data_IF_492910320743
#
_entry.id   IF_492910320743
#
_cell.length_a   1.000
_cell.length_b   1.000
_cell.length_c   1.000
_cell.angle_alpha   90.00
_cell.angle_beta   90.00
_cell.angle_gamma   90.00
#
_symmetry.space_group_name_H-M   'P 1'
#
loop_
_entity.id
_entity.type
_entity.pdbx_description
1 polymer ?
#
# COMPACT_ATOMS: atom_id res chain seq x y z
N UNK A 1 21.21 -21.37 8.37
CA UNK A 1 21.95 -20.20 7.53
C UNK A 1 20.36 -19.52 7.61
N UNK A 2 20.74 -17.93 7.85
CA UNK A 2 19.30 -17.54 7.57
C UNK A 2 19.34 -17.02 6.49
N UNK A 3 17.60 -17.38 5.71
CA UNK A 3 17.32 -16.65 4.49
C UNK A 3 16.91 -15.42 4.77
N UNK A 4 18.08 -14.39 4.32
CA UNK A 4 17.74 -12.83 4.42
C UNK A 4 16.28 -12.80 2.96
N UNK A 5 15.60 -12.17 3.86
CA UNK A 5 14.75 -11.63 2.98
C UNK A 5 14.95 -10.60 2.17
N UNK A 6 14.59 -10.67 0.74
CA UNK A 6 14.93 -9.25 -0.06
C UNK A 6 14.67 -8.29 0.36
N UNK A 7 15.46 -6.84 0.46
CA UNK A 7 15.07 -5.63 0.76
C UNK A 7 13.81 -5.15 -0.30
N UNK A 8 13.49 -4.07 0.17
CA UNK A 8 12.33 -3.51 -0.78
C UNK A 8 12.40 -3.18 -1.72
N UNK A 9 14.12 -2.79 -1.70
CA UNK A 9 14.99 -2.30 -3.42
C UNK A 9 15.05 -3.63 -4.18
N UNK A 10 15.23 -5.19 -3.79
CA UNK A 10 15.31 -5.95 -4.37
C UNK A 10 13.97 -6.72 -4.80
N UNK A 11 13.11 -6.49 -3.94
CA UNK A 11 12.07 -6.91 -4.63
C UNK A 11 11.51 -5.78 -5.97
N UNK A 12 12.14 -4.78 -5.56
CA UNK A 12 11.36 -3.52 -6.89
C UNK A 12 12.07 -4.19 -8.19
N UNK A 13 13.59 -4.17 -7.84
CA UNK A 13 14.66 -4.78 -8.61
C UNK A 13 14.56 -5.78 -9.61
N UNK A 14 13.62 -7.08 -8.71
CA UNK A 14 13.08 -7.90 -9.31
C UNK A 14 12.30 -7.98 -10.28
N UNK A 15 10.92 -6.60 -9.61
CA UNK A 15 9.55 -6.48 -10.20
C UNK A 15 9.90 -5.88 -11.29
N UNK A 16 10.92 -4.69 -11.91
CA UNK A 16 11.47 -4.66 -12.96
C UNK A 16 12.23 -5.30 -13.75
N UNK A 17 13.12 -6.13 -13.30
CA UNK A 17 13.58 -7.02 -14.27
C UNK A 17 12.49 -7.92 -14.84
N UNK A 18 11.45 -8.35 -14.07
CA UNK A 18 10.31 -9.22 -14.83
C UNK A 18 9.74 -8.93 -15.82
N UNK A 19 9.09 -7.39 -15.64
CA UNK A 19 8.40 -6.79 -16.66
C UNK A 19 9.50 -6.47 -17.60
N UNK A 20 10.62 -5.82 -17.94
CA UNK A 20 11.79 -5.60 -18.91
C UNK A 20 11.58 -6.97 -19.51
N UNK A 21 11.93 -8.31 -19.23
CA UNK A 21 12.11 -9.31 -19.75
C UNK A 21 11.17 -9.51 -20.84
N UNK A 22 9.87 -8.90 -20.33
CA UNK A 22 9.09 -9.57 -21.68
C UNK A 22 9.21 -8.46 -22.86
N UNK A 23 9.17 -7.35 -22.52
CA UNK A 23 9.47 -6.16 -23.46
C UNK A 23 11.17 -6.85 -24.38
N UNK A 24 12.16 -7.18 -23.81
CA UNK A 24 13.64 -7.62 -24.38
C UNK A 24 12.69 -8.80 -25.00
N UNK A 25 12.02 -9.89 -24.92
CA UNK A 25 11.36 -10.79 -25.37
C UNK A 25 11.13 -10.36 -26.94
N UNK A 26 10.02 -9.33 -26.66
CA UNK A 26 9.16 -8.98 -27.78
C UNK A 26 10.35 -8.64 -28.93
N UNK A 27 11.46 -7.96 -28.59
CA UNK A 27 12.05 -7.09 -29.35
C UNK A 27 13.37 -8.30 -29.70
N UNK A 28 13.52 -9.47 -29.37
CA UNK A 28 14.40 -9.80 -29.47
C UNK A 28 13.79 -11.30 -30.65
N UNK A 29 12.35 -11.11 -30.35
CA UNK A 29 11.34 -11.97 -31.47
C UNK A 29 10.90 -11.16 -32.97
N UNK A 30 10.69 -10.08 -32.66
CA UNK A 30 10.51 -8.66 -33.97
C UNK A 30 11.77 -8.14 -34.55
N UNK A 31 12.76 -7.67 -33.71
CA UNK A 31 13.77 -6.79 -33.80
C UNK A 31 14.90 -7.30 -33.71
N UNK A 32 15.43 -8.39 -33.91
CA UNK A 32 16.82 -9.53 -33.12
C UNK A 32 17.88 -8.67 -33.60
N UNK A 33 17.94 -7.82 -34.84
CA UNK A 33 18.95 -6.82 -34.63
C UNK A 33 19.05 -5.72 -34.51
N UNK A 34 18.12 -5.04 -33.72
CA UNK A 34 18.01 -3.68 -33.42
C UNK A 34 18.30 -3.56 -31.93
N UNK A 35 19.40 -2.84 -31.33
CA UNK A 35 19.68 -2.54 -30.32
C UNK A 35 18.68 -1.77 -29.40
N UNK A 36 18.24 -1.76 -28.08
CA UNK A 36 17.12 -1.35 -27.37
C UNK A 36 17.19 0.81 -27.70
N UNK A 37 18.62 0.71 -27.93
CA UNK A 37 18.86 2.55 -28.08
C UNK A 37 18.11 2.62 -29.22
N UNK A 38 18.03 1.88 -30.26
CA UNK A 38 17.13 2.12 -31.91
C UNK A 38 15.84 1.84 -32.16
N UNK A 39 15.44 1.45 -30.87
CA UNK A 39 13.75 1.17 -30.99
C UNK A 39 12.62 2.83 -30.67
N UNK A 40 12.63 3.40 -32.02
CA UNK A 40 11.99 4.31 -31.82
C UNK A 40 10.39 4.35 -31.74
N UNK A 41 9.28 5.47 -31.34
CA UNK A 41 8.61 5.92 -30.79
C UNK A 41 7.69 4.87 -31.73
N UNK A 42 7.83 4.45 -33.15
CA UNK A 42 6.78 3.26 -33.98
C UNK A 42 7.09 2.10 -33.45
N UNK A 43 8.03 1.73 -33.37
CA UNK A 43 8.33 0.48 -33.02
C UNK A 43 7.60 0.27 -31.71
N UNK A 44 7.78 0.92 -30.75
CA UNK A 44 7.36 0.81 -29.43
C UNK A 44 5.87 0.78 -29.30
N UNK A 45 5.19 1.32 -30.26
CA UNK A 45 3.88 1.88 -30.18
C UNK A 45 3.20 0.47 -30.86
N UNK A 46 3.91 -0.49 -31.59
CA UNK A 46 3.51 -1.96 -31.94
C UNK A 46 3.39 -2.60 -30.83
N UNK A 47 4.46 -2.96 -30.24
CA UNK A 47 4.60 -3.78 -28.64
C UNK A 47 3.59 -3.18 -27.72
N UNK A 48 3.42 -2.18 -27.70
CA UNK A 48 2.17 -1.87 -27.01
C UNK A 48 0.81 -2.02 -27.65
N UNK A 49 0.61 -1.87 -28.66
CA UNK A 49 -0.93 -2.10 -29.18
C UNK A 49 -1.17 -4.07 -29.15
N UNK A 50 -0.02 -4.33 -29.34
CA UNK A 50 0.04 -5.93 -29.14
C UNK A 50 -0.47 -6.36 -27.49
N UNK A 51 0.40 -5.58 -26.73
CA UNK A 51 -0.13 -5.78 -25.27
C UNK A 51 -1.82 -5.13 -25.01
N UNK A 52 -2.40 -3.97 -26.06
CA UNK A 52 -3.90 -3.88 -26.21
C UNK A 52 -4.46 -5.03 -26.37
N UNK A 53 -4.61 -5.38 -27.76
CA UNK A 53 -4.98 -6.95 -27.65
C UNK A 53 -4.75 -7.73 -27.02
N UNK A 54 -3.73 -8.53 -26.52
CA UNK A 54 -4.04 -9.01 -25.11
C UNK A 54 -4.70 -8.84 -23.88
N UNK A 55 -5.20 -7.98 -23.74
CA UNK A 55 -5.79 -7.03 -23.10
C UNK A 55 -7.18 -7.07 -23.59
N UNK A 56 -7.69 -6.68 -24.43
CA UNK A 56 -9.18 -7.11 -25.36
C UNK A 56 -9.33 -8.50 -25.29
N UNK A 57 -7.86 -9.33 -25.61
CA UNK A 57 -8.63 -10.83 -25.73
C UNK A 57 -8.73 -11.68 -24.37
N UNK A 58 -8.72 -10.64 -23.29
CA UNK A 58 -8.36 -11.16 -21.86
C UNK A 58 -7.15 -12.10 -21.29
N UNK A 59 -6.10 -12.05 -21.58
CA UNK A 59 -5.11 -12.88 -21.74
C UNK A 59 -4.06 -11.68 -20.74
N UNK A 60 -4.46 -10.73 -20.85
CA UNK A 60 -3.56 -9.54 -19.97
C UNK A 60 -4.34 -8.60 -19.11
N UNK A 61 -4.28 -8.87 -17.84
CA UNK A 61 -4.86 -7.61 -17.23
C UNK A 61 -4.85 -6.24 -17.32
N UNK A 62 -5.34 -5.08 -17.17
CA UNK A 62 -5.60 -3.68 -17.23
C UNK A 62 -4.24 -3.17 -16.88
N UNK A 63 -3.82 -3.47 -15.45
CA UNK A 63 -2.86 -3.16 -14.33
C UNK A 63 -1.66 -4.04 -15.01
N UNK A 64 -1.57 -5.19 -15.61
CA UNK A 64 -0.69 -5.69 -15.85
C UNK A 64 0.19 -4.78 -17.05
N UNK A 65 -0.45 -4.60 -18.07
CA UNK A 65 -0.11 -3.74 -18.80
C UNK A 65 0.64 -2.24 -18.65
N UNK A 66 -0.62 -1.63 -17.69
CA UNK A 66 0.62 -0.52 -17.23
C UNK A 66 1.37 -0.80 -16.16
N UNK A 67 1.82 -1.91 -15.99
CA UNK A 67 3.11 -1.94 -15.21
C UNK A 67 3.93 -2.42 -15.94
N UNK A 68 3.90 -3.14 -17.16
CA UNK A 68 5.00 -3.32 -18.35
C UNK A 68 5.17 -2.00 -19.21
N UNK A 69 4.36 -1.22 -19.51
CA UNK A 69 4.25 -0.15 -20.40
C UNK A 69 5.60 0.90 -19.53
N UNK A 70 4.90 0.85 -17.80
CA UNK A 70 5.14 2.09 -16.77
C UNK A 70 6.88 1.40 -16.39
N UNK A 71 7.41 0.35 -16.54
CA UNK A 71 8.99 -0.46 -16.14
C UNK A 71 9.14 -0.34 -17.02
N UNK A 72 9.10 -0.29 -18.78
CA UNK A 72 9.92 0.26 -19.53
C UNK A 72 10.02 1.80 -20.01
N UNK A 73 9.16 2.39 -19.87
CA UNK A 73 9.23 4.11 -19.76
C UNK A 73 10.09 4.35 -18.88
N UNK A 74 10.20 3.88 -17.82
CA UNK A 74 11.29 3.98 -16.31
C UNK A 74 12.12 3.73 -16.77
N UNK A 75 12.84 2.65 -17.87
CA UNK A 75 13.91 2.36 -18.31
C UNK A 75 14.45 3.39 -18.81
N UNK A 76 13.89 3.90 -20.44
CA UNK A 76 13.92 5.25 -21.32
C UNK A 76 14.25 6.32 -20.82
N UNK A 77 13.16 6.41 -19.48
CA UNK A 77 13.47 8.05 -19.34
C UNK A 77 15.13 7.80 -18.51
N UNK A 78 15.30 6.85 -17.59
CA UNK A 78 16.36 6.77 -17.52
C UNK A 78 18.10 7.01 -17.85
N UNK A 79 17.41 6.31 -19.25
CA UNK A 79 18.45 6.29 -19.92
C UNK A 79 18.79 7.28 -20.76
N UNK A 80 17.64 8.36 -20.94
CA UNK A 80 17.50 9.19 -21.73
C UNK A 80 17.79 10.79 -21.15
N UNK A 81 17.69 10.82 -19.28
CA UNK A 81 18.61 12.04 -18.88
C UNK A 81 19.80 12.41 -19.74
N UNK A 82 19.49 13.73 -19.54
CA UNK A 82 21.22 14.48 -20.29
C UNK A 82 22.81 13.93 -19.63
N UNK A 83 22.69 13.63 -18.51
CA UNK A 83 24.37 12.98 -17.93
C UNK A 83 24.14 11.59 -18.23
N UNK A 84 23.02 10.72 -18.89
CA UNK A 84 23.43 9.60 -19.16
C UNK A 84 23.14 9.25 -20.70
N UNK A 85 22.35 9.97 -21.50
CA UNK A 85 22.07 9.92 -22.94
C UNK A 85 23.32 9.59 -24.14
N UNK A 86 24.58 10.75 -22.99
CA UNK A 86 25.94 10.56 -24.00
C UNK A 86 26.42 9.14 -24.38
N UNK A 87 25.97 8.20 -22.75
CA UNK A 87 26.68 6.89 -22.55
C UNK A 87 25.81 5.57 -23.04
N UNK A 88 24.53 6.22 -23.02
CA UNK A 88 23.43 5.01 -23.33
C UNK A 88 23.25 4.90 -24.88
N UNK A 89 23.37 6.28 -25.47
CA UNK A 89 23.02 6.61 -26.98
C UNK A 89 21.32 6.69 -26.95
N UNK A 90 20.97 6.69 -26.35
CA UNK A 90 19.49 6.89 -25.98
C UNK A 90 18.86 8.47 -26.04
N UNK A 91 18.55 9.33 -27.19
CA UNK A 91 17.84 10.37 -26.88
C UNK A 91 17.03 11.01 -26.57
N UNK A 92 15.80 10.13 -26.26
CA UNK A 92 14.38 10.17 -25.43
C UNK A 92 13.68 8.83 -25.00
N UNK A 93 12.83 9.10 -24.36
CA UNK A 93 11.92 7.86 -24.43
C UNK A 93 10.74 8.10 -25.13
N UNK A 94 10.99 6.67 -25.90
CA UNK A 94 10.36 6.10 -27.13
C UNK A 94 8.75 6.09 -26.43
N UNK A 95 8.36 5.62 -25.35
CA UNK A 95 7.15 5.93 -25.04
C UNK A 95 6.05 6.98 -25.07
N UNK A 96 4.63 7.22 -25.81
CA UNK A 96 4.19 8.15 -25.32
C UNK A 96 3.68 8.57 -23.97
N UNK A 97 3.28 9.82 -23.79
CA UNK A 97 2.35 10.39 -22.57
C UNK A 97 0.54 9.44 -22.45
N UNK A 98 0.78 9.06 -21.48
CA UNK A 98 -1.07 8.73 -21.25
C UNK A 98 -0.60 7.01 -22.15
N UNK A 99 0.12 6.65 -21.71
CA UNK A 99 0.08 5.17 -22.91
C UNK A 99 -0.70 3.90 -21.72
N UNK A 100 -1.27 4.68 -20.97
CA UNK A 100 -1.90 4.04 -19.12
C UNK A 100 -3.74 3.46 -19.99
N UNK A 101 -3.88 2.30 -19.93
CA UNK A 101 -5.31 2.12 -19.85
C UNK A 101 -6.04 2.44 -18.01
N UNK A 102 -7.18 2.41 -18.61
CA UNK A 102 -8.00 2.31 -17.28
C UNK A 102 -8.03 1.19 -16.35
N UNK A 103 -7.60 1.43 -15.20
CA UNK A 103 -7.48 0.17 -14.46
C UNK A 103 -9.05 -0.06 -13.88
N UNK A 104 -10.09 -1.61 -13.17
CA UNK A 104 -11.07 -1.30 -13.06
C UNK A 104 -10.76 -0.28 -11.38
N UNK A 105 -12.31 0.37 -11.40
CA UNK A 105 -12.34 1.28 -10.18
C UNK A 105 -11.62 0.20 -9.05
N UNK A 106 -11.48 1.45 -8.21
CA UNK A 106 -10.90 0.58 -6.50
C UNK A 106 -12.14 0.61 -6.09
N UNK A 107 -11.75 -0.46 -5.25
CA UNK A 107 -12.64 -1.78 -4.53
C UNK A 107 -13.70 -0.96 -4.19
N UNK A 108 -14.59 -1.19 -4.13
CA UNK A 108 -15.85 -0.32 -2.96
C UNK A 108 -15.43 -0.28 -1.71
N UNK A 109 -15.73 0.46 -0.51
CA UNK A 109 -15.35 0.98 0.73
C UNK A 109 -16.02 -0.35 1.56
N UNK A 110 -15.77 -0.96 2.31
CA UNK A 110 -16.21 -1.33 3.40
C UNK A 110 -18.21 -0.77 3.62
N UNK A 111 -18.82 -1.37 3.51
CA UNK A 111 -20.28 -0.48 4.59
C UNK A 111 -19.69 -0.86 6.08
N UNK A 112 -20.50 -0.12 7.05
CA UNK A 112 -20.27 -0.09 8.42
C UNK A 112 -20.79 -1.19 8.77
N UNK A 113 -21.93 -2.20 8.25
CA UNK A 113 -22.51 -3.42 8.56
C UNK A 113 -21.42 -4.93 8.29
N UNK A 114 -20.49 -4.31 6.64
CA UNK A 114 -19.47 -5.67 6.84
C UNK A 114 -18.14 -5.44 7.55
N UNK A 115 -18.01 -4.37 7.84
CA UNK A 115 -17.08 -3.68 9.40
C UNK A 115 -17.41 -4.87 11.04
N UNK A 116 -18.65 -4.43 11.16
CA UNK A 116 -19.59 -4.52 12.21
C UNK A 116 -19.36 -6.29 11.77
N UNK A 117 -19.87 -6.99 11.15
CA UNK A 117 -20.11 -8.19 10.72
C UNK A 117 -18.44 -9.12 10.86
N UNK A 118 -17.55 -8.57 10.66
CA UNK A 118 -16.11 -9.07 10.47
C UNK A 118 -15.55 -9.23 12.07
N UNK A 119 -16.05 -7.75 13.12
CA UNK A 119 -15.52 -7.69 14.11
C UNK A 119 -16.40 -8.40 14.93
N UNK A 120 -17.64 -9.13 14.54
CA UNK A 120 -18.41 -9.72 15.57
C UNK A 120 -17.74 -11.32 15.40
N UNK A 121 -17.52 -11.58 14.34
CA UNK A 121 -16.61 -13.39 14.16
C UNK A 121 -15.33 -13.26 14.61
N UNK A 122 -14.43 -12.26 15.06
CA UNK A 122 -13.55 -11.84 15.55
C UNK A 122 -13.52 -12.09 17.18
N UNK A 123 -14.80 -11.64 17.37
CA UNK A 123 -15.41 -11.50 18.75
C UNK A 123 -15.80 -12.95 19.02
N UNK A 124 -16.42 -13.29 18.36
CA UNK A 124 -16.71 -14.88 18.82
C UNK A 124 -15.85 -15.54 19.34
N UNK A 125 -14.64 -15.91 18.45
CA UNK A 125 -13.40 -16.99 18.48
C UNK A 125 -12.62 -16.17 19.95
N UNK A 126 -12.53 -14.71 20.04
CA UNK A 126 -11.85 -14.34 21.51
C UNK A 126 -12.56 -14.71 22.23
N UNK A 127 -13.86 -14.45 22.77
CA UNK A 127 -14.84 -14.93 23.68
C UNK A 127 -14.66 -16.59 24.06
N UNK A 128 -14.40 -17.27 23.10
CA UNK A 128 -13.48 -18.83 23.46
C UNK A 128 -12.30 -18.70 23.80
N UNK A 129 -11.74 -17.87 24.03
CA UNK A 129 -10.08 -18.19 24.49
C UNK A 129 -8.90 -17.78 23.93
N UNK A 130 -8.97 -17.18 22.41
CA UNK A 130 -8.19 -17.35 21.35
C UNK A 130 -7.63 -16.25 21.55
N UNK A 131 -6.27 -16.12 22.00
CA UNK A 131 -5.39 -14.58 21.91
C UNK A 131 -4.75 -14.33 20.37
N UNK A 132 -5.01 -15.37 19.79
CA UNK A 132 -4.89 -14.78 18.43
C UNK A 132 -6.01 -14.09 17.73
N UNK A 133 -6.82 -14.14 17.92
CA UNK A 133 -8.23 -13.33 17.42
C UNK A 133 -8.58 -11.89 18.61
N UNK A 134 -7.77 -12.49 19.70
CA UNK A 134 -7.79 -10.58 19.93
C UNK A 134 -7.07 -9.94 19.56
N UNK A 135 -5.76 -10.37 19.12
CA UNK A 135 -4.71 -9.22 18.77
C UNK A 135 -5.47 -8.89 17.15
N UNK A 136 -6.27 -10.17 16.42
CA UNK A 136 -6.63 -10.08 14.98
C UNK A 136 -8.15 -8.71 15.23
N UNK A 137 -8.75 -9.17 16.39
CA UNK A 137 -9.89 -8.04 16.59
C UNK A 137 -9.00 -6.79 16.75
N UNK A 138 -7.76 -6.23 17.35
CA UNK A 138 -7.28 -4.94 17.77
C UNK A 138 -6.35 -4.72 15.97
N UNK A 139 -5.71 -5.55 15.60
CA UNK A 139 -5.27 -5.56 14.08
C UNK A 139 -6.27 -5.14 13.18
N UNK A 140 -7.42 -5.36 12.90
CA UNK A 140 -8.11 -5.07 11.94
C UNK A 140 -9.19 -3.93 12.55
N UNK A 141 -9.39 -3.90 13.42
CA UNK A 141 -10.22 -2.20 13.86
C UNK A 141 -8.91 -1.49 14.18
N UNK A 142 -7.94 -1.03 14.44
CA UNK A 142 -7.15 -0.22 14.66
C UNK A 142 -6.25 -0.29 13.25
N UNK A 143 -6.01 -1.10 11.80
CA UNK A 143 -6.05 -0.25 10.32
C UNK A 143 -6.80 0.21 9.73
N UNK A 144 -8.30 0.03 10.25
CA UNK A 144 -8.90 0.70 9.92
C UNK A 144 -8.72 2.19 10.56
N UNK A 145 -9.33 2.27 11.90
CA UNK A 145 -8.78 3.89 12.81
C UNK A 145 -7.87 4.46 12.11
N UNK A 146 -6.76 4.23 11.95
CA UNK A 146 -5.40 4.31 11.28
C UNK A 146 -5.82 5.29 10.54
N UNK A 147 -6.44 4.28 9.41
CA UNK A 147 -6.19 4.36 7.72
C UNK A 147 -4.61 4.20 7.13
N UNK A 148 -3.67 3.74 8.26
CA UNK A 148 -2.69 3.08 7.57
C UNK A 148 -2.45 2.34 7.12
N UNK A 149 -0.79 1.96 6.00
CA UNK A 149 -0.62 1.40 5.10
C UNK A 149 -0.37 -0.15 5.81
N UNK A 150 -0.37 -1.35 5.32
CA UNK A 150 0.02 -2.52 6.21
C UNK A 150 1.25 -2.68 6.79
N UNK A 151 2.16 -1.73 5.93
CA UNK A 151 3.55 -2.00 6.51
C UNK A 151 3.74 -1.03 7.47
N UNK A 152 3.40 0.01 7.63
CA UNK A 152 3.07 0.92 8.65
C UNK A 152 2.53 -0.18 9.99
N UNK A 153 1.27 -0.25 10.03
CA UNK A 153 0.73 -1.66 10.77
C UNK A 153 1.76 -2.30 11.53
N UNK A 154 2.45 -3.28 10.48
CA UNK A 154 3.02 -4.52 10.91
C UNK A 154 4.49 -3.89 11.72
N UNK A 155 5.12 -2.64 11.74
CA UNK A 155 5.91 -1.74 12.57
C UNK A 155 5.54 -1.30 13.65
N UNK A 156 4.52 -0.91 13.98
CA UNK A 156 3.93 -0.52 14.79
C UNK A 156 4.56 -1.03 16.68
N UNK A 157 4.95 -0.42 17.45
CA UNK A 157 5.92 -0.63 18.71
C UNK A 157 4.92 0.22 19.35
N UNK A 158 5.55 -0.67 20.96
CA UNK A 158 4.25 0.14 22.42
C UNK A 158 5.51 1.82 22.08
N UNK A 159 6.28 2.44 21.99
CA UNK A 159 7.34 3.32 22.12
C UNK A 159 6.44 4.11 20.85
N UNK A 160 5.14 3.33 19.66
CA UNK A 160 4.83 4.21 19.04
C UNK A 160 3.13 5.39 19.41
N UNK A 161 3.05 4.59 20.60
CA UNK A 161 1.58 4.84 21.15
C UNK A 161 1.96 5.30 22.81
N UNK A 162 1.44 6.99 22.31
CA UNK A 162 1.90 8.13 23.53
C UNK A 162 0.29 8.36 24.14
N UNK A 163 0.09 7.78 25.30
CA UNK A 163 -0.81 8.06 26.09
C UNK A 163 -1.21 9.76 26.04
N UNK A 164 -2.29 10.56 25.94
CA UNK A 164 -2.50 11.67 26.78
C UNK A 164 -4.01 11.83 27.42
N UNK A 165 -3.85 13.18 28.21
CA UNK A 165 -5.08 13.02 28.92
C UNK A 165 -6.13 12.48 28.13
N UNK A 166 -6.70 13.05 27.13
CA UNK A 166 -7.29 12.96 26.01
C UNK A 166 -7.10 11.83 24.73
N UNK A 167 -6.74 10.57 25.15
CA UNK A 167 -6.93 9.72 23.76
C UNK A 167 -5.62 9.80 23.96
N UNK A 168 -4.89 9.51 22.68
CA UNK A 168 -3.91 9.47 22.32
C UNK A 168 -3.14 9.61 21.26
N UNK A 169 -1.77 9.84 20.77
CA UNK A 169 -0.61 10.36 19.76
C UNK A 169 -0.29 8.46 19.37
N UNK A 170 -0.49 8.35 17.84
CA UNK A 170 0.42 7.01 17.21
C UNK A 170 0.97 7.33 16.18
N UNK A 171 2.47 7.16 16.01
CA UNK A 171 3.00 7.53 15.37
C UNK A 171 3.71 6.79 14.27
N UNK A 172 3.30 6.72 13.23
CA UNK A 172 3.57 6.02 11.99
C UNK A 172 5.17 6.44 11.25
N UNK A 173 5.71 5.50 10.38
CA UNK A 173 6.55 4.92 9.75
C UNK A 173 6.82 5.31 8.00
N UNK A 174 6.28 6.32 7.65
CA UNK A 174 5.99 5.97 6.28
C UNK A 174 6.85 5.64 4.88
N UNK A 175 6.69 5.78 4.41
CA UNK A 175 7.62 5.54 2.74
C UNK A 175 8.71 6.15 3.05
N UNK A 176 9.73 5.97 3.14
CA UNK A 176 11.29 7.18 2.91
C UNK A 176 11.50 7.02 4.83
N UNK A 177 10.86 6.69 5.58
CA UNK A 177 11.38 6.47 6.85
C UNK A 177 10.63 8.43 7.41
N UNK A 178 9.65 9.06 6.53
CA UNK A 178 8.75 10.17 6.65
C UNK A 178 8.20 9.98 8.18
N UNK A 179 8.28 10.01 9.05
CA UNK A 179 7.20 10.35 10.12
C UNK A 179 5.61 10.77 10.33
N UNK A 180 5.00 10.88 10.75
CA UNK A 180 3.57 11.66 10.77
C UNK A 180 2.96 11.09 11.91
N UNK A 181 2.31 11.50 12.76
CA UNK A 181 1.54 11.73 14.21
C UNK A 181 -0.15 11.61 13.87
N UNK A 182 -0.51 10.77 13.90
CA UNK A 182 -2.08 10.33 13.97
C UNK A 182 -2.79 10.87 15.59
N UNK A 183 -3.57 11.22 15.82
CA UNK A 183 -4.43 11.46 17.24
C UNK A 183 -5.06 10.77 17.56
N UNK A 184 -5.60 10.43 18.06
CA UNK A 184 -6.19 8.90 18.31
C UNK A 184 -7.29 9.32 19.77
N UNK A 185 -8.65 8.74 19.65
CA UNK A 185 -9.35 8.99 20.70
C UNK A 185 -9.69 7.92 21.96
N UNK A 186 -9.50 8.35 23.03
CA UNK A 186 -9.67 7.46 24.14
C UNK A 186 -10.02 5.91 24.00
N UNK A 187 -10.71 6.00 23.33
CA UNK A 187 -11.37 4.48 22.86
C UNK A 187 -10.61 3.61 21.89
N UNK A 188 -9.91 4.24 21.15
CA UNK A 188 -8.72 3.90 20.01
C UNK A 188 -7.83 3.64 20.61
N UNK A 189 -7.37 4.66 22.12
CA UNK A 189 -6.27 4.07 22.88
C UNK A 189 -6.62 2.85 23.78
N UNK A 190 -7.40 2.74 24.57
CA UNK A 190 -7.78 1.86 25.04
C UNK A 190 -8.28 0.37 24.06
N UNK A 191 -8.65 0.90 22.92
CA UNK A 191 -8.37 -0.70 22.00
C UNK A 191 -7.25 -1.11 21.70
N UNK A 192 -5.80 -0.88 21.54
CA UNK A 192 -4.69 -0.85 21.69
C UNK A 192 -4.23 -2.00 23.33
N UNK A 193 -4.16 -1.13 24.37
CA UNK A 193 -3.96 -1.37 25.83
C UNK A 193 -4.49 -2.42 26.03
N UNK A 194 -5.76 -3.05 25.43
CA UNK A 194 -6.26 -4.21 25.46
C UNK A 194 -5.59 -5.67 25.34
N UNK A 195 -4.36 -5.42 24.51
CA UNK A 195 -3.59 -6.54 24.10
C UNK A 195 -2.59 -6.52 25.37
N UNK A 196 -3.07 -5.90 26.43
CA UNK A 196 -1.59 -6.08 27.44
C UNK A 196 -0.37 -4.79 26.83
N UNK A 197 -0.30 -3.97 27.68
CA UNK A 197 0.83 -2.50 27.20
C UNK A 197 2.47 -3.95 27.36
N UNK A 198 2.84 -3.87 26.30
CA UNK A 198 4.71 -4.01 26.60
C UNK A 198 5.58 -3.34 26.59
N UNK A 199 7.11 -3.63 26.65
CA UNK A 199 8.30 -2.80 26.82
C UNK A 199 8.10 -1.85 26.01
N UNK A 200 8.94 -0.44 25.59
CA UNK A 200 8.54 0.24 24.50
C UNK A 200 9.31 0.16 23.09
N UNK A 201 10.19 -1.37 23.47
CA UNK A 201 10.08 -1.98 22.18
C UNK A 201 10.14 -3.14 21.49
N UNK A 202 8.66 -3.11 22.49
CA UNK A 202 8.11 -4.45 21.82
C UNK A 202 7.47 -3.97 20.78
N UNK A 203 7.17 -5.20 19.61
CA UNK A 203 5.94 -4.62 18.64
C UNK A 203 4.28 -5.31 18.84
N UNK A 204 3.79 -4.00 18.89
CA UNK A 204 2.02 -4.01 18.85
C UNK A 204 1.82 -5.45 18.09
N UNK A 205 2.00 -5.91 17.33
CA UNK A 205 1.50 -7.13 16.38
C UNK A 205 2.81 -7.97 16.48
N UNK A 206 3.18 -9.04 17.59
CA UNK A 206 4.41 -9.61 17.54
C UNK A 206 3.87 -11.33 16.37
N UNK A 207 4.63 -11.73 16.16
CA UNK A 207 4.47 -12.95 15.29
C UNK A 207 4.94 -13.97 16.06
N UNK A 208 3.52 -15.36 16.28
CA UNK A 208 3.76 -16.22 16.59
C UNK A 208 5.41 -17.11 16.44
N UNK A 209 4.93 -16.99 15.25
CA UNK A 209 6.22 -18.39 14.00
C UNK A 209 7.64 -17.46 14.32
N UNK A 210 8.03 -16.18 14.52
CA UNK A 210 9.15 -15.94 14.33
C UNK A 210 9.25 -14.70 15.64
N UNK A 211 10.80 -14.31 16.10
CA UNK A 211 10.89 -13.37 16.67
C UNK A 211 11.28 -12.20 15.81
N UNK A 212 10.06 -11.03 15.95
CA UNK A 212 9.93 -10.33 14.97
C UNK A 212 8.45 -9.64 14.96
N UNK A 213 7.92 -8.74 14.33
CA UNK A 213 6.85 -8.53 13.58
C UNK A 213 5.57 -9.29 12.74
N UNK A 214 4.42 -9.25 12.82
CA UNK A 214 3.48 -10.11 11.43
C UNK A 214 3.98 -9.15 10.25
N UNK A 215 4.42 -10.15 9.40
CA UNK A 215 4.51 -9.97 8.21
C UNK A 215 3.12 -9.33 7.40
N UNK A 216 3.40 -8.53 6.02
CA UNK A 216 2.55 -8.11 5.32
C UNK A 216 1.59 -8.76 5.04
N UNK A 217 2.44 -10.17 4.52
CA UNK A 217 2.06 -11.18 3.73
C UNK A 217 0.74 -11.83 5.24
N UNK A 218 1.11 -12.67 6.22
CA UNK A 218 0.21 -12.60 7.57
C UNK A 218 -0.84 -11.74 7.66
N UNK A 219 -0.76 -10.32 7.97
CA UNK A 219 -1.76 -9.86 7.91
C UNK A 219 -3.02 -9.89 7.23
N UNK A 220 -2.18 -9.74 5.54
CA UNK A 220 -3.19 -9.60 4.43
C UNK A 220 -4.25 -11.23 4.90
N UNK A 221 -3.21 -12.80 5.24
CA UNK A 221 -3.93 -13.43 5.55
C UNK A 221 -5.12 -14.10 6.75
N UNK A 222 -4.27 -13.12 7.39
CA UNK A 222 -5.72 -13.05 8.69
C UNK A 222 -6.70 -12.55 8.14
N UNK A 223 -6.38 -11.36 8.01
CA UNK A 223 -7.72 -10.40 7.26
C UNK A 223 -8.88 -11.29 5.95
N UNK A 224 -8.15 -11.76 5.35
CA UNK A 224 -8.73 -12.57 4.16
C UNK A 224 -9.11 -13.73 4.92
N UNK A 225 -8.86 -14.42 5.69
CA UNK A 225 -9.85 -15.78 6.66
C UNK A 225 -10.76 -14.77 7.07
N UNK A 226 -10.72 -14.14 8.01
CA UNK A 226 -11.56 -13.29 8.68
C UNK A 226 -12.89 -13.34 7.99
N UNK A 227 -12.59 -12.18 7.09
CA UNK A 227 -13.55 -12.27 5.59
C UNK A 227 -14.45 -13.03 5.53
N UNK A 228 -13.71 -14.17 5.37
CA UNK A 228 -14.70 -15.01 4.15
C UNK A 228 -15.36 -15.48 5.60
N UNK A 229 -15.00 -15.77 6.94
CA UNK A 229 -15.80 -16.42 7.96
C UNK A 229 -17.04 -15.51 7.52
N UNK A 230 -16.75 -13.84 7.81
CA UNK A 230 -18.05 -13.03 7.54
C UNK A 230 -18.58 -12.71 6.44
N UNK A 231 -18.13 -13.55 5.36
CA UNK A 231 -18.67 -13.08 3.85
C UNK A 231 -18.69 -11.83 3.40
N UNK A 232 -17.39 -11.48 3.99
CA UNK A 232 -16.58 -9.65 3.33
C UNK A 232 -15.57 -9.72 3.26
N UNK A 233 -15.23 -9.35 1.74
CA UNK A 233 -13.99 -9.31 0.77
C UNK A 233 -13.26 -8.32 1.87
N UNK A 234 -12.24 -8.67 2.55
CA UNK A 234 -11.32 -7.83 3.39
C UNK A 234 -10.11 -8.55 3.17
N UNK A 235 -9.61 -6.50 3.01
CA UNK A 235 -7.89 -7.20 3.24
C UNK A 235 -7.67 -5.40 3.66
N UNK A 236 -6.20 -5.40 3.82
CA UNK A 236 -5.48 -4.06 4.31
C UNK A 236 -5.72 -2.94 3.50
N UNK A 237 -5.30 -2.73 2.13
CA UNK A 237 -5.72 -1.74 1.06
C UNK A 237 -7.65 -1.26 1.45
N UNK A 238 -8.69 -2.39 1.75
CA UNK A 238 -9.99 -1.65 1.84
C UNK A 238 -9.79 -1.02 3.35
N UNK A 239 -9.47 -1.73 4.01
CA UNK A 239 -9.48 -0.84 5.58
C UNK A 239 -9.09 0.46 5.10
N UNK A 240 -8.15 0.72 4.51
CA UNK A 240 -7.51 2.08 4.21
C UNK A 240 -8.49 3.17 3.93
N UNK A 241 -9.05 2.27 2.59
CA UNK A 241 -9.83 3.08 1.78
C UNK A 241 -11.13 3.41 1.87
N UNK A 242 -11.87 2.47 2.74
CA UNK A 242 -12.97 2.44 3.77
C UNK A 242 -13.00 3.46 5.10
N UNK A 243 -11.80 3.45 5.94
CA UNK A 243 -11.14 5.07 6.52
C UNK A 243 -11.33 6.32 5.72
N UNK A 244 -10.71 6.20 4.31
CA UNK A 244 -11.06 7.72 3.86
C UNK A 244 -12.34 8.16 3.34
N UNK A 245 -12.59 6.97 2.76
CA UNK A 245 -14.27 7.32 1.97
C UNK A 245 -15.30 7.73 3.73
N UNK A 246 -15.27 7.14 4.46
CA UNK A 246 -16.05 7.42 5.68
C UNK A 246 -15.47 8.39 6.73
N UNK A 247 -14.27 8.78 6.81
CA UNK A 247 -13.41 10.25 7.19
C UNK A 247 -14.05 11.46 6.43
N UNK A 248 -14.22 11.47 5.05
CA UNK A 248 -15.12 12.22 4.29
C UNK A 248 -16.16 12.32 4.14
N UNK A 249 -17.05 11.31 4.40
CA UNK A 249 -18.37 10.82 4.53
C UNK A 249 -18.94 11.50 6.29
N UNK A 250 -18.19 11.90 7.07
CA UNK A 250 -18.01 12.34 8.31
C UNK A 250 -17.17 13.83 8.28
N UNK A 251 -17.40 14.39 6.93
CA UNK A 251 -17.26 16.06 7.20
C UNK A 251 -15.75 15.89 7.12
N UNK A 252 -14.96 15.21 7.47
CA UNK A 252 -13.13 15.27 8.06
C UNK A 252 -12.37 16.15 6.13
N UNK A 253 -12.43 17.48 6.15
CA UNK A 253 -11.84 17.61 5.22
C UNK A 253 -10.53 16.89 4.57
N UNK A 254 -10.02 17.23 3.04
CA UNK A 254 -9.48 16.42 2.04
C UNK A 254 -7.71 16.49 2.76
N UNK A 255 -7.54 17.61 3.46
CA UNK A 255 -6.29 18.04 3.57
C UNK A 255 -5.71 17.51 5.07
N UNK A 256 -6.71 17.62 5.87
CA UNK A 256 -6.93 16.74 7.29
C UNK A 256 -6.59 15.39 6.82
N UNK A 257 -7.15 15.09 5.99
CA UNK A 257 -7.57 13.10 5.77
C UNK A 257 -6.55 12.95 4.71
N UNK A 258 -6.03 14.05 3.58
CA UNK A 258 -4.40 13.07 3.51
C UNK A 258 -3.08 13.47 4.23
N UNK A 259 -3.14 14.30 5.22
CA UNK A 259 -1.97 14.45 6.39
C UNK A 259 -2.12 12.90 7.09
N UNK A 260 -3.41 12.56 7.51
CA UNK A 260 -3.36 11.35 7.72
C UNK A 260 -2.96 10.27 7.24
N UNK A 261 -3.52 10.19 6.17
CA UNK A 261 -3.11 9.56 5.57
C UNK A 261 -1.40 9.18 4.95
N UNK A 262 -1.23 10.25 5.09
CA UNK A 262 0.44 10.46 4.68
C UNK A 262 0.42 10.19 2.93
N UNK A 263 -0.15 10.88 2.13
CA UNK A 263 -0.39 11.16 0.96
C UNK A 263 0.86 12.17 0.41
N UNK A 264 1.86 11.37 -0.37
CA UNK A 264 3.20 11.79 -0.96
C UNK A 264 2.96 12.19 -1.78
N UNK A 265 1.89 12.80 -2.56
CA UNK A 265 1.18 13.34 -4.02
C UNK A 265 -0.15 14.09 -3.75
N UNK A 266 -0.21 15.23 -3.58
CA UNK A 266 -1.08 16.18 -4.30
C UNK A 266 -0.54 16.93 -5.04
N UNK A 267 -0.40 16.83 -6.75
CA UNK A 267 0.29 17.71 -7.47
C UNK A 267 0.16 19.06 -6.73
N UNK A 268 0.93 19.86 -6.84
CA UNK A 268 1.95 21.10 -6.97
C UNK A 268 0.77 22.20 -6.01
N UNK A 269 0.82 22.12 -5.18
CA UNK A 269 0.77 23.54 -4.57
C UNK A 269 0.88 23.44 -2.74
N UNK A 270 1.70 22.43 -2.37
CA UNK A 270 1.62 22.45 -1.07
C UNK A 270 2.09 23.86 -0.21
N UNK A 271 0.98 24.60 0.11
CA UNK A 271 1.57 25.22 0.91
C UNK A 271 1.42 24.32 2.57
N UNK A 272 2.23 23.66 3.17
CA UNK A 272 2.06 22.59 4.12
C UNK A 272 1.43 23.82 5.70
N UNK A 273 -0.12 23.60 5.46
CA UNK A 273 -0.46 23.20 6.64
C UNK A 273 -0.14 22.14 7.29
N UNK A 274 1.04 22.09 7.88
CA UNK A 274 1.32 21.20 9.17
C UNK A 274 -0.34 21.01 10.17
N UNK A 275 -0.90 20.13 9.27
CA UNK A 275 -1.82 19.89 10.36
C UNK A 275 -1.42 19.60 11.48
N UNK A 276 -1.90 20.47 12.74
CA UNK A 276 -1.60 20.45 14.16
C UNK A 276 -1.83 18.75 14.85
N UNK A 277 -1.60 18.14 15.43
CA UNK A 277 -1.38 16.58 15.77
C UNK A 277 -2.95 16.66 16.40
N UNK A 278 -3.38 17.74 16.91
CA UNK A 278 -4.68 17.68 17.75
C UNK A 278 -5.87 17.37 16.76
N UNK A 279 -5.55 17.35 15.34
CA UNK A 279 -6.86 17.42 14.26
C UNK A 279 -6.26 15.84 13.70
N UNK A 280 -7.18 14.51 13.11
CA UNK A 280 -6.83 13.79 12.53
C UNK A 280 -8.25 13.37 11.80
N UNK A 281 -8.04 12.54 11.27
CA UNK A 281 -9.73 11.67 10.65
C UNK A 281 -9.37 10.36 11.48
N UNK A 282 -8.42 9.71 12.36
CA UNK A 282 -8.98 8.85 13.47
C UNK A 282 -9.94 9.51 14.33
N UNK A 283 -10.22 10.69 14.92
CA UNK A 283 -10.74 11.00 15.84
C UNK A 283 -12.41 10.97 15.45
N UNK A 284 -12.39 10.73 13.96
CA UNK A 284 -14.38 11.06 13.32
C UNK A 284 -14.72 9.76 13.66
N UNK A 285 -14.05 8.59 13.74
CA UNK A 285 -13.34 7.25 13.11
C UNK A 285 -14.18 6.07 14.47
N UNK A 286 -13.16 6.71 15.55
CA UNK A 286 -12.63 5.47 17.03
C UNK A 286 -14.15 6.61 17.94
#
# INVERSE_FOLDING_TARGET
MAESHPSSLDAMRLRYRRELRHFIRWRDQNHPHMHLRELDPALVDDWVSRLREQVEAGELKPRSFNRRVSAVSALYRWASEPTRAAVTGVPRNPIPRRTGMSAPKLAKPLAESDLTSVLRVITAAKVKGSAIAARDYVMVRGSYLLGCRVSELCRLRWEDIEPLDEGGNVRLLGKGSKPRTIRVSTDTLKLFESLGRGEPGDWLFPSNKRNGPLTRQAVAARMAMWGRDANVRLHPHRCRHTHATHAIRRGVDVFTLSATLGHSSTGTTSHYVLAEPGESSSLKLG
#
